data_IF_744911281787
#
_entry.id   IF_744911281787
#
_cell.length_a   1.000
_cell.length_b   1.000
_cell.length_c   1.000
_cell.angle_alpha   90.00
_cell.angle_beta   90.00
_cell.angle_gamma   90.00
#
_symmetry.space_group_name_H-M   'P 1'
#
loop_
_entity.id
_entity.type
_entity.pdbx_description
1 polymer ?
#
# COMPACT_ATOMS: atom_id res chain seq x y z
N UNK A 1 -79.19 12.28 33.48
CA UNK A 1 -78.50 13.32 32.16
C UNK A 1 -77.85 13.32 31.58
N UNK A 2 -77.72 13.71 30.77
CA UNK A 2 -76.50 13.81 29.90
C UNK A 2 -75.57 13.01 28.97
N UNK A 3 -75.17 13.10 27.99
CA UNK A 3 -74.10 12.07 27.11
C UNK A 3 -72.75 12.98 27.39
N UNK A 4 -71.76 12.28 27.49
CA UNK A 4 -70.27 12.72 26.44
C UNK A 4 -69.37 11.65 26.73
N UNK A 5 -69.11 10.49 25.82
CA UNK A 5 -68.33 10.64 24.61
C UNK A 5 -66.87 10.32 25.05
N UNK A 6 -66.54 9.09 24.47
CA UNK A 6 -65.04 8.31 24.62
C UNK A 6 -64.24 9.68 24.02
N UNK A 7 -63.17 9.24 24.78
CA UNK A 7 -61.84 8.89 23.68
C UNK A 7 -60.68 8.08 24.23
N UNK A 8 -60.69 6.50 24.27
CA UNK A 8 -59.31 6.09 25.02
C UNK A 8 -58.19 5.93 23.85
N UNK A 9 -57.28 6.93 23.57
CA UNK A 9 -56.32 6.68 22.70
C UNK A 9 -55.82 5.02 23.01
N UNK A 10 -55.94 3.87 22.65
CA UNK A 10 -55.33 2.61 22.15
C UNK A 10 -54.75 2.91 20.80
N UNK A 11 -53.52 2.86 20.81
CA UNK A 11 -52.96 3.55 19.70
C UNK A 11 -51.43 3.97 19.80
N UNK A 12 -50.41 3.76 20.85
CA UNK A 12 -49.55 4.22 20.40
C UNK A 12 -48.19 3.18 21.36
N UNK A 13 -48.19 1.97 21.15
CA UNK A 13 -47.40 0.74 21.68
C UNK A 13 -47.10 -0.10 20.91
N UNK A 14 -47.20 -0.11 19.62
CA UNK A 14 -47.08 -1.22 18.67
C UNK A 14 -46.19 -1.29 17.64
N UNK A 15 -45.63 0.28 17.80
CA UNK A 15 -44.82 0.55 16.32
C UNK A 15 -42.75 0.56 16.40
N UNK A 16 -42.83 0.50 18.00
CA UNK A 16 -41.62 0.15 18.56
C UNK A 16 -40.80 -1.03 18.71
N UNK A 17 -41.19 -2.51 18.14
CA UNK A 17 -40.74 -3.57 18.28
C UNK A 17 -40.66 -4.29 16.78
N UNK A 18 -40.20 -3.77 15.79
CA UNK A 18 -40.21 -3.70 14.80
C UNK A 18 -38.58 -3.23 13.67
N UNK A 19 -37.94 -2.50 14.42
CA UNK A 19 -36.60 -1.95 13.98
C UNK A 19 -35.54 -2.55 14.92
N UNK A 20 -35.36 -3.84 15.43
CA UNK A 20 -34.26 -4.58 15.57
C UNK A 20 -34.37 -5.94 15.55
N UNK A 21 -34.39 -5.97 13.84
CA UNK A 21 -33.97 -7.66 13.69
C UNK A 21 -33.86 -7.13 11.81
N UNK A 22 -32.24 -6.97 11.85
CA UNK A 22 -31.25 -7.15 10.69
C UNK A 22 -29.99 -6.99 10.92
N UNK A 23 -29.83 -8.24 10.72
CA UNK A 23 -27.95 -8.62 10.10
C UNK A 23 -27.38 -9.08 11.21
N UNK A 24 -27.45 -9.95 11.74
CA UNK A 24 -26.25 -10.71 12.34
C UNK A 24 -25.99 -12.01 12.03
N UNK A 25 -26.32 -12.39 10.67
CA UNK A 25 -25.51 -13.33 9.92
C UNK A 25 -23.97 -13.68 10.37
N UNK A 26 -23.85 -13.87 11.68
CA UNK A 26 -21.87 -14.56 11.20
C UNK A 26 -22.08 -15.66 10.73
N UNK A 27 -21.49 -15.96 9.64
CA UNK A 27 -20.29 -16.94 9.10
C UNK A 27 -19.19 -17.15 10.51
N UNK A 28 -19.13 -18.24 10.85
CA UNK A 28 -18.11 -18.76 11.25
C UNK A 28 -17.75 -19.75 10.55
N UNK A 29 -16.40 -19.12 10.05
CA UNK A 29 -15.58 -19.76 9.14
C UNK A 29 -14.39 -20.83 10.33
N UNK A 30 -14.55 -21.55 10.33
CA UNK A 30 -13.35 -22.68 10.89
C UNK A 30 -12.25 -22.83 9.95
N UNK A 31 -11.32 -22.16 10.47
CA UNK A 31 -9.81 -22.28 9.57
C UNK A 31 -8.93 -21.50 9.88
N UNK A 32 -8.07 -21.52 10.53
CA UNK A 32 -7.03 -20.94 10.90
C UNK A 32 -5.94 -20.88 10.09
N UNK A 33 -5.64 -19.44 9.25
CA UNK A 33 -5.07 -18.93 8.28
C UNK A 33 -4.39 -17.59 8.72
N UNK A 34 -3.46 -17.16 9.41
CA UNK A 34 -3.09 -16.18 9.63
C UNK A 34 -3.11 -15.68 7.89
N UNK A 35 -4.32 -14.73 8.30
CA UNK A 35 -4.05 -13.92 6.82
C UNK A 35 -3.38 -12.88 6.99
N UNK A 36 -1.93 -12.59 5.77
CA UNK A 36 -1.54 -11.35 5.68
C UNK A 36 -2.28 -10.20 5.37
N UNK A 37 -2.76 -9.33 6.48
CA UNK A 37 -3.47 -7.87 5.93
C UNK A 37 -2.56 -7.49 5.53
N UNK A 38 -2.05 -7.02 4.23
CA UNK A 38 -1.57 -5.40 4.29
C UNK A 38 -1.25 -4.73 4.95
N UNK A 39 -0.33 -4.44 5.72
CA UNK A 39 -0.04 -3.66 6.85
C UNK A 39 -0.36 -3.99 8.34
N UNK A 40 0.18 -5.30 8.50
CA UNK A 40 -0.31 -5.62 9.98
C UNK A 40 1.40 -5.77 10.56
N UNK A 41 1.52 -5.93 11.97
CA UNK A 41 2.86 -6.15 12.16
C UNK A 41 2.82 -7.59 13.39
N UNK A 42 3.74 -8.20 13.29
CA UNK A 42 3.87 -9.36 14.98
C UNK A 42 4.66 -7.89 15.74
N UNK A 43 3.64 -8.73 17.00
CA UNK A 43 4.28 -7.68 18.26
C UNK A 43 5.42 -8.36 19.00
N UNK A 44 5.46 -10.19 18.75
CA UNK A 44 6.71 -10.32 19.01
C UNK A 44 8.09 -10.35 18.53
N UNK A 45 7.92 -10.40 17.31
CA UNK A 45 8.74 -9.84 16.17
C UNK A 45 9.72 -8.40 16.47
N UNK A 46 8.63 -7.18 16.33
CA UNK A 46 8.95 -6.20 16.93
C UNK A 46 9.57 -5.70 18.40
N UNK A 47 9.36 -6.29 19.55
CA UNK A 47 10.13 -6.47 20.51
C UNK A 47 11.33 -7.68 20.40
N UNK A 48 11.84 -8.01 19.74
CA UNK A 48 12.80 -8.72 19.37
C UNK A 48 13.81 -8.22 18.35
N UNK A 49 13.33 -7.54 17.46
CA UNK A 49 13.63 -6.56 16.22
C UNK A 49 14.57 -5.49 16.64
N UNK A 50 16.20 -5.76 15.67
CA UNK A 50 17.12 -4.79 16.16
C UNK A 50 16.49 -3.13 15.64
N UNK A 51 17.68 -2.13 16.11
CA UNK A 51 16.90 -0.96 16.38
C UNK A 51 16.86 -0.38 14.73
N UNK A 52 15.93 0.02 14.63
CA UNK A 52 15.50 0.89 13.61
C UNK A 52 15.42 2.34 13.66
N UNK A 53 15.91 3.23 12.75
CA UNK A 53 15.64 4.24 12.87
C UNK A 53 16.01 5.19 14.17
N UNK A 54 16.89 4.52 15.47
CA UNK A 54 17.08 4.74 16.83
C UNK A 54 15.85 4.32 17.93
N UNK A 55 14.92 3.58 17.41
CA UNK A 55 13.86 3.17 18.29
C UNK A 55 14.11 1.26 18.00
N UNK A 56 13.99 1.03 19.25
CA UNK A 56 14.02 -0.40 19.64
C UNK A 56 13.20 -0.74 21.00
N UNK A 57 13.20 -2.41 21.24
CA UNK A 57 12.11 -3.12 22.27
C UNK A 57 10.80 -2.46 22.11
N UNK A 58 10.39 -1.77 23.33
CA UNK A 58 9.43 -1.07 23.46
C UNK A 58 8.66 -0.14 23.07
N UNK A 59 9.47 0.45 22.35
CA UNK A 59 9.12 1.53 21.44
C UNK A 59 8.43 0.97 20.23
N UNK A 60 9.18 0.22 19.60
CA UNK A 60 8.88 -0.83 18.43
C UNK A 60 7.91 -1.59 18.47
N UNK A 61 7.53 -2.21 20.11
CA UNK A 61 6.25 -3.21 20.02
C UNK A 61 5.02 -1.77 20.23
N UNK A 62 5.21 -0.93 20.42
CA UNK A 62 4.08 0.37 20.30
C UNK A 62 4.08 0.61 18.81
N UNK A 63 4.69 0.73 18.11
CA UNK A 63 4.60 1.34 16.40
C UNK A 63 3.40 0.15 16.11
N UNK A 64 3.90 -1.24 16.32
CA UNK A 64 3.17 -2.45 15.72
C UNK A 64 2.23 -1.89 15.92
N UNK A 65 2.11 -1.94 17.44
CA UNK A 65 0.34 -1.60 18.09
C UNK A 65 -0.77 -0.78 17.46
N UNK A 66 0.13 0.58 16.61
CA UNK A 66 -0.57 1.55 16.07
C UNK A 66 -0.50 0.81 14.41
N UNK A 67 0.65 0.31 14.12
CA UNK A 67 0.17 -0.55 12.57
C UNK A 67 -0.98 -1.39 12.48
N UNK A 68 -1.08 -2.49 13.80
CA UNK A 68 -2.23 -2.90 13.56
C UNK A 68 -3.48 -2.46 13.69
N UNK A 69 -3.82 -1.38 14.83
CA UNK A 69 -4.91 -0.66 14.94
C UNK A 69 -5.04 0.13 13.62
N UNK A 70 -4.38 0.65 12.53
CA UNK A 70 -4.62 1.34 11.48
C UNK A 70 -5.14 -0.29 10.17
N UNK A 71 -4.48 -1.27 10.49
CA UNK A 71 -4.86 -2.53 9.70
C UNK A 71 -6.27 -2.69 10.33
N UNK A 72 -6.16 -2.58 11.35
CA UNK A 72 -8.06 -3.31 11.74
C UNK A 72 -9.49 -2.51 11.12
N UNK A 73 -8.47 -1.15 10.90
CA UNK A 73 -9.75 -0.47 10.76
C UNK A 73 -9.34 -0.13 9.05
N UNK A 74 -9.01 -0.96 8.06
CA UNK A 74 -8.80 -0.45 7.05
C UNK A 74 -7.95 0.63 6.39
N UNK A 75 -7.15 1.14 7.54
CA UNK A 75 -5.94 1.95 6.99
C UNK A 75 -5.13 1.63 6.36
N UNK A 76 -5.05 2.34 5.26
CA UNK A 76 -3.83 2.23 4.00
C UNK A 76 -2.39 2.32 4.89
N UNK A 77 -0.75 1.86 4.37
CA UNK A 77 0.18 1.84 4.79
C UNK A 77 0.62 3.26 5.06
N UNK A 78 0.10 4.05 4.33
CA UNK A 78 -0.12 6.07 4.62
C UNK A 78 0.00 6.14 5.42
N UNK A 79 -1.47 5.79 5.80
CA UNK A 79 -1.92 5.91 6.88
C UNK A 79 -1.46 5.75 8.27
N UNK A 80 -0.99 4.60 8.53
CA UNK A 80 -0.55 3.49 9.42
C UNK A 80 1.22 4.05 9.21
N UNK A 81 1.60 5.17 8.53
CA UNK A 81 3.10 5.89 8.72
C UNK A 81 2.68 6.93 9.39
N UNK A 82 1.70 7.59 8.96
CA UNK A 82 0.94 8.73 9.78
C UNK A 82 1.04 8.92 11.32
N UNK A 83 0.03 7.46 11.66
CA UNK A 83 0.01 7.47 13.16
C UNK A 83 0.97 7.49 13.79
N UNK A 84 2.25 6.23 12.85
CA UNK A 84 3.81 6.52 13.66
C UNK A 84 4.53 7.37 13.53
N UNK A 85 4.40 8.36 12.88
CA UNK A 85 5.14 9.32 12.84
C UNK A 85 4.42 10.19 13.70
N UNK A 86 3.19 10.67 14.08
CA UNK A 86 2.61 11.07 15.19
C UNK A 86 2.99 10.57 16.70
N UNK A 87 2.76 9.19 16.79
CA UNK A 87 3.04 9.31 17.78
C UNK A 87 4.92 9.05 17.87
N UNK A 88 5.72 9.24 16.91
CA UNK A 88 7.08 9.65 17.43
C UNK A 88 7.29 11.28 17.61
N UNK A 89 6.82 11.77 17.54
CA UNK A 89 6.40 13.43 17.44
C UNK A 89 6.09 13.73 19.15
N UNK A 90 5.58 12.95 19.51
CA UNK A 90 4.10 13.52 20.51
C UNK A 90 4.90 12.54 21.60
N UNK A 91 5.53 11.20 21.83
CA UNK A 91 6.19 10.72 23.01
C UNK A 91 7.11 9.71 22.19
N UNK A 92 7.85 9.85 21.19
CA UNK A 92 8.78 9.25 20.90
C UNK A 92 8.89 7.36 21.11
N UNK A 93 7.34 7.08 20.70
CA UNK A 93 6.50 5.86 20.59
C UNK A 93 6.92 5.42 22.47
N UNK A 94 6.68 6.31 23.25
CA UNK A 94 6.48 5.90 24.32
C UNK A 94 5.13 5.65 25.21
N UNK A 95 4.26 4.82 25.71
CA UNK A 95 3.81 4.89 26.63
C UNK A 95 3.45 5.85 28.38
N UNK A 96 3.37 7.46 27.95
CA UNK A 96 3.43 8.20 29.33
C UNK A 96 2.44 8.60 29.60
N UNK A 97 2.80 8.57 31.18
CA UNK A 97 1.85 8.52 32.21
C UNK A 97 1.45 10.35 32.09
N UNK A 98 2.28 11.13 31.79
CA UNK A 98 2.29 12.84 31.99
C UNK A 98 2.23 13.65 30.54
N UNK A 99 1.91 14.39 30.34
CA UNK A 99 1.92 15.52 29.60
C UNK A 99 3.01 16.49 29.88
N UNK A 100 2.84 17.86 28.67
CA UNK A 100 3.45 18.70 29.08
C UNK A 100 3.08 20.04 29.56
N UNK A 101 3.74 20.68 29.49
CA UNK A 101 3.05 22.32 30.52
C UNK A 101 2.27 22.95 29.24
N UNK A 102 1.62 22.79 28.63
CA UNK A 102 0.86 23.10 27.41
C UNK A 102 -0.52 22.10 27.27
N UNK A 103 -0.05 20.87 27.87
CA UNK A 103 -1.90 19.86 27.90
C UNK A 103 -0.80 18.74 29.39
N UNK A 104 -0.71 19.25 29.93
CA UNK A 104 -0.37 18.70 31.54
C UNK A 104 -1.00 16.98 31.87
N UNK A 105 -2.59 17.15 31.28
CA UNK A 105 -3.30 15.94 31.11
C UNK A 105 -3.52 15.06 29.92
N UNK A 106 -2.44 15.49 28.99
CA UNK A 106 -2.70 14.77 28.27
C UNK A 106 -1.51 13.06 28.37
N UNK A 107 -1.81 12.39 27.92
CA UNK A 107 -1.55 10.87 27.92
C UNK A 107 -0.96 10.31 27.18
N UNK A 108 -0.38 8.86 27.19
CA UNK A 108 -0.09 8.18 26.05
C UNK A 108 0.83 8.17 24.96
N UNK A 109 0.66 7.23 24.19
CA UNK A 109 1.75 7.52 22.76
C UNK A 109 1.50 8.55 21.99
N UNK A 110 0.03 9.19 22.17
CA UNK A 110 -0.49 10.52 20.92
C UNK A 110 -0.72 11.39 21.70
N UNK A 111 -0.23 11.53 22.99
CA UNK A 111 -0.63 12.52 23.76
C UNK A 111 -1.73 13.44 23.93
N UNK A 112 -2.95 12.62 23.98
CA UNK A 112 -4.60 12.48 23.83
C UNK A 112 -5.05 12.80 25.27
N UNK A 113 -6.04 14.24 25.07
CA UNK A 113 -6.54 14.71 26.24
C UNK A 113 -7.78 13.97 26.84
N UNK A 114 -8.21 14.08 27.78
CA UNK A 114 -9.55 13.26 28.31
C UNK A 114 -10.77 13.44 27.26
N UNK A 115 -11.01 14.43 26.58
CA UNK A 115 -11.82 14.47 25.35
C UNK A 115 -11.86 13.45 23.99
N UNK A 116 -10.79 12.75 24.41
CA UNK A 116 -10.48 11.38 23.80
C UNK A 116 -10.92 10.23 23.97
N UNK A 117 -11.20 10.53 25.35
CA UNK A 117 -11.69 8.58 26.21
C UNK A 117 -11.07 8.84 27.22
N UNK A 118 -11.58 7.95 28.18
CA UNK A 118 -10.83 7.56 29.27
C UNK A 118 -9.46 7.47 29.54
N UNK A 119 -9.01 7.55 31.09
CA UNK A 119 -7.35 7.16 31.13
C UNK A 119 -7.11 6.14 30.60
N UNK A 120 -7.82 5.10 30.91
CA UNK A 120 -7.24 3.57 30.32
C UNK A 120 -7.43 3.93 29.27
N UNK A 121 -8.33 4.35 28.50
CA UNK A 121 -8.30 4.04 27.09
C UNK A 121 -7.14 4.69 26.53
N UNK A 122 -7.11 5.94 26.74
CA UNK A 122 -5.92 6.37 26.58
C UNK A 122 -4.41 6.40 26.62
N UNK A 123 -4.31 5.69 27.61
CA UNK A 123 -2.80 4.72 28.27
C UNK A 123 -3.20 3.18 27.43
N UNK A 124 -3.91 3.01 26.45
CA UNK A 124 -3.78 1.70 25.98
C UNK A 124 -3.25 1.86 24.29
N UNK A 125 -2.08 1.21 24.30
CA UNK A 125 -1.59 1.69 22.95
C UNK A 125 -2.21 1.59 21.61
N UNK A 126 -3.65 0.41 21.62
CA UNK A 126 -4.07 -0.47 20.16
C UNK A 126 -5.78 1.03 20.76
N UNK A 127 -5.68 1.51 21.35
CA UNK A 127 -7.03 1.90 21.63
C UNK A 127 -6.63 3.34 21.77
N UNK A 128 -5.75 3.62 21.71
CA UNK A 128 -5.31 5.38 22.10
C UNK A 128 -4.72 5.49 20.06
N UNK A 129 -4.54 4.72 19.11
CA UNK A 129 -4.27 4.47 18.02
C UNK A 129 -5.79 4.62 17.21
N UNK A 130 -6.96 3.75 17.63
CA UNK A 130 -7.34 3.38 17.15
C UNK A 130 -8.69 4.71 17.05
N UNK A 131 -8.56 5.49 17.91
CA UNK A 131 -9.21 7.25 18.45
C UNK A 131 -8.39 7.92 17.37
N UNK A 132 -6.90 7.99 16.77
CA UNK A 132 -6.28 8.89 16.05
C UNK A 132 -7.15 8.29 14.63
N UNK A 133 -6.88 6.83 14.01
CA UNK A 133 -7.19 6.47 12.77
C UNK A 133 -8.66 7.37 12.53
N UNK A 134 -9.75 7.02 13.81
CA UNK A 134 -11.15 6.76 12.85
C UNK A 134 -11.24 8.77 12.84
N UNK A 135 -10.11 9.66 13.76
CA UNK A 135 -9.91 10.76 13.37
C UNK A 135 -9.61 11.35 11.83
N UNK A 136 -8.75 10.69 11.63
CA UNK A 136 -7.75 10.48 10.56
C UNK A 136 -8.68 10.15 9.41
N UNK A 137 -9.53 9.52 9.08
CA UNK A 137 -10.44 8.73 7.85
C UNK A 137 -11.32 9.68 7.85
N UNK A 138 -11.85 10.51 8.76
CA UNK A 138 -12.83 11.99 8.31
C UNK A 138 -11.95 12.98 8.25
N UNK A 139 -10.95 13.31 8.31
CA UNK A 139 -10.13 14.78 7.60
C UNK A 139 -10.47 14.67 6.36
N UNK A 140 -10.94 15.80 5.81
CA UNK A 140 -10.99 15.48 3.74
C UNK A 140 -9.88 15.81 3.48
N UNK A 141 -9.93 14.84 2.36
CA UNK A 141 -8.76 14.47 1.37
C UNK A 141 -7.41 14.31 2.26
N UNK A 142 -7.31 13.48 3.21
CA UNK A 142 -6.19 13.37 3.94
C UNK A 142 -5.22 12.95 3.53
N UNK A 143 -5.55 11.53 1.86
CA UNK A 143 -4.68 10.56 1.27
C UNK A 143 -3.97 11.56 0.49
N UNK A 144 -4.39 12.71 0.02
CA UNK A 144 -3.55 13.68 -0.93
C UNK A 144 -2.38 14.96 -0.04
N UNK A 145 -2.68 14.85 1.21
CA UNK A 145 -2.31 16.00 2.18
C UNK A 145 -0.78 15.47 2.47
N UNK A 146 0.21 16.17 2.59
CA UNK A 146 1.39 15.71 3.18
C UNK A 146 1.52 14.88 4.64
N UNK A 147 2.32 13.81 5.44
CA UNK A 147 2.24 13.41 6.04
C UNK A 147 1.85 14.63 7.48
N UNK A 148 2.86 15.37 8.02
CA UNK A 148 2.54 16.35 8.48
C UNK A 148 1.38 17.18 8.65
N UNK A 149 0.91 17.61 7.41
CA UNK A 149 -0.29 17.88 7.28
C UNK A 149 -1.70 17.48 8.06
N UNK A 150 -1.33 16.39 7.63
CA UNK A 150 -2.46 15.13 8.04
C UNK A 150 -2.59 14.59 9.31
N UNK A 151 -1.75 14.36 9.65
CA UNK A 151 -1.33 14.46 11.28
C UNK A 151 -1.47 15.64 12.29
N UNK A 152 -1.05 16.83 11.81
CA UNK A 152 -1.72 17.94 12.54
C UNK A 152 -3.22 18.34 12.17
N UNK A 153 -3.73 17.43 11.48
CA UNK A 153 -5.21 18.52 10.91
C UNK A 153 -6.02 16.93 12.08
N UNK A 154 -5.50 15.83 12.46
CA UNK A 154 -5.87 15.14 13.51
C UNK A 154 -5.66 16.34 14.96
N UNK A 155 -4.30 16.19 15.20
CA UNK A 155 -3.90 16.24 16.78
C UNK A 155 -4.01 18.18 16.82
N UNK A 156 -3.87 18.73 15.90
CA UNK A 156 -4.27 20.33 16.08
C UNK A 156 -3.32 21.16 16.84
N UNK A 157 -2.04 20.64 17.13
CA UNK A 157 -0.88 21.15 17.36
C UNK A 157 -0.32 22.53 16.89
N UNK A 158 0.32 23.42 17.74
CA UNK A 158 0.73 24.83 17.06
C UNK A 158 1.16 24.96 15.52
N UNK A 159 2.50 23.98 15.71
CA UNK A 159 3.27 23.85 14.37
C UNK A 159 2.63 23.16 13.19
N UNK A 160 2.34 23.50 12.04
CA UNK A 160 1.98 22.36 11.03
C UNK A 160 2.77 21.07 10.66
N UNK A 161 4.06 22.26 11.06
CA UNK A 161 5.16 20.93 10.12
C UNK A 161 5.95 20.47 11.41
N UNK A 162 5.34 20.44 12.26
CA UNK A 162 5.94 19.75 13.38
C UNK A 162 6.67 18.63 13.05
N UNK A 163 5.48 17.73 12.52
CA UNK A 163 5.86 16.29 12.41
C UNK A 163 6.83 15.29 11.40
N UNK A 164 7.19 16.67 10.36
CA UNK A 164 8.15 16.34 9.12
C UNK A 164 8.98 15.55 9.39
N UNK A 165 9.90 16.03 10.43
CA UNK A 165 11.34 15.54 10.97
C UNK A 165 10.91 13.90 11.29
N UNK A 166 10.05 13.68 11.75
CA UNK A 166 9.74 11.79 11.96
C UNK A 166 8.92 11.03 10.51
N UNK A 167 8.41 11.42 9.44
CA UNK A 167 7.95 11.14 8.60
C UNK A 167 9.48 9.88 7.61
N UNK A 168 10.74 10.01 7.62
CA UNK A 168 11.44 9.18 7.49
C UNK A 168 11.58 8.13 8.46
N UNK A 169 11.99 8.36 9.35
CA UNK A 169 11.89 7.27 10.39
C UNK A 169 11.13 6.40 11.06
N UNK A 170 9.52 7.11 10.60
CA UNK A 170 8.61 6.01 10.86
C UNK A 170 7.97 5.71 9.55
N UNK A 171 8.64 6.40 8.15
CA UNK A 171 8.46 5.18 7.30
C UNK A 171 9.52 3.40 7.21
N UNK A 172 10.37 3.81 8.17
CA UNK A 172 11.85 2.97 8.19
C UNK A 172 11.28 1.93 8.94
N UNK A 173 10.43 2.53 10.42
CA UNK A 173 9.68 1.80 11.53
C UNK A 173 9.07 0.60 10.63
N UNK A 174 7.99 1.30 9.97
CA UNK A 174 6.78 0.85 9.08
C UNK A 174 6.99 0.05 8.19
N UNK A 175 8.23 -0.18 7.84
CA UNK A 175 8.90 -0.63 6.24
C UNK A 175 9.16 -2.36 6.95
N UNK A 176 10.19 -1.82 7.99
CA UNK A 176 10.78 -2.53 8.94
C UNK A 176 10.06 -3.73 9.72
N UNK A 177 8.72 -3.44 10.38
CA UNK A 177 7.89 -4.10 11.16
C UNK A 177 6.74 -4.60 10.07
N UNK A 178 6.83 -4.24 9.13
CA UNK A 178 5.40 -4.79 8.07
C UNK A 178 6.43 -5.64 7.20
N UNK A 179 8.06 -5.12 7.09
CA UNK A 179 8.50 -6.09 6.08
C UNK A 179 9.21 -7.24 7.10
N UNK A 180 9.75 -7.43 8.05
CA UNK A 180 9.82 -8.57 9.00
C UNK A 180 9.19 -9.78 9.03
N UNK A 181 8.20 -9.57 8.73
CA UNK A 181 8.02 -10.41 8.68
C UNK A 181 8.23 -11.53 7.23
N UNK A 182 9.50 -12.13 7.23
CA UNK A 182 10.15 -12.83 6.48
C UNK A 182 8.74 -13.77 6.02
N UNK A 183 7.81 -14.39 6.67
CA UNK A 183 6.43 -15.14 5.88
C UNK A 183 5.51 -13.95 5.30
N UNK A 184 5.85 -12.16 5.29
CA UNK A 184 5.19 -11.38 4.65
C UNK A 184 5.49 -11.09 3.28
N UNK A 185 7.06 -10.76 3.31
CA UNK A 185 7.51 -10.78 2.17
C UNK A 185 7.29 -12.11 1.04
N UNK A 186 7.77 -13.05 1.43
CA UNK A 186 7.38 -14.47 0.62
C UNK A 186 5.94 -14.83 0.20
N UNK A 187 4.47 -13.92 1.30
CA UNK A 187 3.62 -13.83 0.84
C UNK A 187 3.14 -12.65 0.14
N UNK A 188 3.89 -11.69 0.12
CA UNK A 188 3.77 -10.69 -1.15
C UNK A 188 3.80 -10.99 -2.07
N UNK A 189 5.11 -11.90 -2.52
CA UNK A 189 5.45 -12.34 -3.68
C UNK A 189 4.58 -13.46 -4.01
N UNK A 190 4.19 -14.70 -2.64
CA UNK A 190 3.52 -15.63 -2.71
C UNK A 190 1.93 -15.51 -3.24
N UNK A 191 1.22 -14.20 -3.29
CA UNK A 191 0.27 -13.95 -3.46
C UNK A 191 -0.22 -13.47 -5.05
N UNK A 192 1.00 -12.78 -5.47
CA UNK A 192 0.89 -12.38 -6.99
C UNK A 192 0.62 -13.68 -7.72
N UNK A 193 -0.85 -13.71 -8.06
CA UNK A 193 -1.65 -14.83 -8.90
C UNK A 193 -0.84 -15.48 -10.82
N UNK A 194 -0.55 -16.42 -10.45
CA UNK A 194 -0.12 -16.85 -11.59
C UNK A 194 -1.59 -16.51 -12.82
N UNK A 195 -2.32 -16.36 -12.70
CA UNK A 195 -3.60 -15.77 -13.47
C UNK A 195 -3.95 -14.86 -14.01
N UNK A 196 -3.71 -14.58 -15.30
CA UNK A 196 -3.76 -13.05 -16.12
C UNK A 196 -5.08 -12.90 -15.84
N UNK A 197 -6.02 -13.15 -15.86
CA UNK A 197 -6.90 -12.38 -16.05
C UNK A 197 -7.54 -11.59 -14.61
N UNK A 198 -6.98 -12.40 -13.51
CA UNK A 198 -7.49 -12.18 -11.87
C UNK A 198 -6.34 -10.96 -11.69
N UNK A 199 -4.79 -10.74 -12.25
CA UNK A 199 -4.01 -10.02 -12.16
C UNK A 199 -4.53 -8.49 -13.02
N UNK A 200 -5.21 -8.74 -13.78
CA UNK A 200 -5.36 -7.80 -14.55
C UNK A 200 -7.24 -6.91 -14.43
N UNK A 201 -7.69 -7.82 -13.96
CA UNK A 201 -8.87 -7.20 -12.60
C UNK A 201 -8.59 -6.55 -11.88
N UNK A 202 -7.64 -7.00 -10.81
CA UNK A 202 -6.90 -5.88 -9.92
C UNK A 202 -6.18 -4.37 -10.05
N UNK A 203 -5.09 -4.65 -11.53
CA UNK A 203 -4.99 -3.57 -11.75
C UNK A 203 -5.73 -2.80 -12.52
N UNK A 204 -7.13 -3.17 -12.77
CA UNK A 204 -8.07 -2.35 -13.28
C UNK A 204 -8.98 -1.79 -12.37
N UNK A 205 -8.65 -1.95 -11.21
CA UNK A 205 -9.39 -2.13 -9.81
C UNK A 205 -8.52 -0.78 -9.13
N UNK A 206 -7.46 -1.05 -9.29
CA UNK A 206 -6.15 0.25 -8.77
C UNK A 206 -5.89 1.20 -9.28
N UNK A 207 -6.19 1.06 -10.92
CA UNK A 207 -6.28 2.70 -12.15
C UNK A 207 -7.46 2.89 -11.58
N UNK A 208 -8.74 2.37 -11.54
CA UNK A 208 -10.15 3.68 -11.14
C UNK A 208 -9.67 4.44 -9.84
N UNK A 209 -8.77 3.61 -8.66
CA UNK A 209 -8.48 4.22 -7.03
C UNK A 209 -7.77 5.36 -7.45
N UNK A 210 -6.81 5.42 -8.78
CA UNK A 210 -5.99 6.46 -9.21
C UNK A 210 -4.49 5.76 -8.84
N UNK A 211 -4.16 4.82 -8.28
CA UNK A 211 -2.89 4.45 -8.15
C UNK A 211 -2.33 3.58 -9.13
N UNK A 212 -2.66 3.63 -10.32
CA UNK A 212 -2.20 3.89 -11.50
C UNK A 212 -2.54 4.54 -12.84
N UNK A 213 -1.55 5.37 -13.04
CA UNK A 213 -2.06 6.62 -14.14
C UNK A 213 -1.07 6.00 -15.17
N UNK A 214 -1.82 6.28 -16.45
CA UNK A 214 -1.71 6.08 -17.92
C UNK A 214 -1.10 6.73 -18.99
N UNK A 215 0.07 6.78 -19.17
CA UNK A 215 0.39 7.60 -20.10
C UNK A 215 -0.33 7.72 -21.36
N UNK A 216 -0.99 8.76 -22.15
CA UNK A 216 -1.50 9.22 -23.41
C UNK A 216 -0.56 8.67 -24.86
N UNK A 217 -0.53 7.75 -25.74
CA UNK A 217 -1.76 6.66 -25.86
C UNK A 217 -2.01 5.40 -24.64
N UNK A 218 -2.88 5.53 -23.95
CA UNK A 218 -2.91 4.33 -23.46
C UNK A 218 -3.60 2.81 -23.39
N UNK A 219 -2.32 2.02 -22.63
CA UNK A 219 -2.33 0.64 -22.56
C UNK A 219 -3.23 -0.13 -21.76
N UNK A 220 -3.86 1.04 -21.54
CA UNK A 220 -5.22 0.73 -20.20
C UNK A 220 -6.59 -0.60 -20.52
N UNK A 221 -6.55 0.31 -22.23
CA UNK A 221 -7.64 -1.01 -22.73
C UNK A 221 -7.27 -2.35 -22.80
N UNK A 222 -5.61 -2.59 -23.10
CA UNK A 222 -5.21 -4.14 -23.28
C UNK A 222 -5.46 -4.64 -21.80
N UNK A 223 -5.20 -4.04 -20.62
CA UNK A 223 -5.92 -4.48 -19.03
C UNK A 223 -7.02 -5.04 -19.50
N UNK A 224 -8.02 -3.81 -19.36
CA UNK A 224 -9.12 -4.18 -19.22
C UNK A 224 -9.92 -5.42 -20.47
N UNK A 225 -9.23 -5.33 -20.94
CA UNK A 225 -9.69 -6.48 -22.28
C UNK A 225 -8.94 -7.88 -21.39
N UNK A 226 -8.22 -8.07 -21.25
CA UNK A 226 -7.53 -9.00 -19.87
C UNK A 226 -8.06 -9.52 -18.99
N UNK A 227 -8.72 -8.60 -18.53
CA UNK A 227 -9.72 -9.02 -17.26
C UNK A 227 -11.14 -8.88 -17.72
N UNK A 228 -11.19 -8.97 -19.07
CA UNK A 228 -12.99 -9.54 -19.30
C UNK A 228 -12.41 -10.64 -20.41
N UNK A 229 -11.76 -10.75 -20.12
CA UNK A 229 -11.23 -12.72 -20.50
C UNK A 229 -11.36 -12.65 -22.33
N UNK A 230 -11.42 -11.63 -22.95
CA UNK A 230 -11.29 -10.96 -24.23
C UNK A 230 -9.99 -10.17 -24.53
N UNK A 231 -9.04 -10.83 -24.79
CA UNK A 231 -7.89 -10.42 -25.38
C UNK A 231 -7.89 -10.32 -26.75
N UNK A 232 -7.44 -8.91 -26.82
CA UNK A 232 -7.22 -8.80 -28.81
C UNK A 232 -6.00 -9.49 -29.30
N UNK A 233 -6.27 -9.83 -30.65
CA UNK A 233 -4.81 -10.13 -30.83
C UNK A 233 -4.31 -8.84 -31.25
N UNK A 234 -2.63 -9.58 -30.82
CA UNK A 234 -1.74 -9.06 -30.83
C UNK A 234 -1.49 -7.58 -29.68
N UNK A 235 -2.40 -7.65 -28.84
CA UNK A 235 -2.69 -6.72 -27.47
C UNK A 235 -2.79 -7.54 -26.22
N UNK A 236 -2.06 -8.84 -25.97
CA UNK A 236 -1.77 -9.82 -25.39
C UNK A 236 -1.00 -8.76 -24.72
N UNK A 237 -0.69 -9.25 -22.92
CA UNK A 237 -0.14 -8.68 -21.61
C UNK A 237 0.83 -9.98 -21.19
N UNK A 238 1.76 -10.55 -21.75
CA UNK A 238 2.57 -11.56 -20.71
C UNK A 238 2.55 -11.54 -19.19
N UNK A 239 1.82 -12.49 -18.53
CA UNK A 239 1.19 -12.50 -16.82
C UNK A 239 2.54 -12.03 -16.40
N UNK A 240 3.30 -12.52 -16.15
CA UNK A 240 4.85 -12.18 -15.57
C UNK A 240 4.99 -10.44 -15.79
N UNK A 241 4.73 -10.01 -16.83
CA UNK A 241 4.13 -8.38 -16.81
C UNK A 241 3.28 -7.67 -15.78
N UNK A 242 2.48 -8.61 -15.78
CA UNK A 242 1.00 -8.19 -14.85
C UNK A 242 1.66 -8.36 -13.63
N UNK A 243 2.88 -9.39 -13.38
CA UNK A 243 2.74 -9.37 -12.27
C UNK A 243 4.12 -8.55 -12.02
N UNK A 244 4.85 -7.87 -12.80
CA UNK A 244 5.70 -7.23 -12.15
C UNK A 244 5.66 -5.87 -12.10
N UNK A 245 3.76 -5.28 -13.07
CA UNK A 245 3.63 -4.57 -12.54
C UNK A 245 2.34 -4.25 -11.15
N UNK A 246 1.83 -5.95 -10.66
CA UNK A 246 1.77 -5.59 -9.43
C UNK A 246 2.51 -5.64 -8.03
N UNK A 247 3.61 -6.01 -8.72
CA UNK A 247 5.09 -5.83 -7.47
C UNK A 247 5.16 -4.21 -7.15
N UNK A 248 5.47 -3.58 -8.77
CA UNK A 248 5.28 -2.22 -8.35
C UNK A 248 4.39 -1.94 -7.55
N UNK A 249 2.95 -1.81 -7.84
CA UNK A 249 1.74 -1.29 -7.10
C UNK A 249 1.79 -1.30 -5.60
N UNK A 250 2.61 -2.78 -5.25
CA UNK A 250 2.97 -3.28 -3.68
C UNK A 250 4.11 -1.95 -2.94
N UNK A 251 4.84 -2.14 -3.82
CA UNK A 251 6.28 -0.93 -3.89
C UNK A 251 5.96 0.12 -3.11
N UNK A 252 4.95 0.62 -4.00
CA UNK A 252 4.61 2.74 -4.31
C UNK A 252 3.38 2.65 -3.98
N UNK A 253 2.69 4.18 -3.12
CA UNK A 253 1.64 4.43 -3.19
C UNK A 253 0.90 4.69 -4.34
N UNK A 254 1.39 5.54 -6.07
CA UNK A 254 1.36 5.56 -7.07
C UNK A 254 2.16 5.14 -8.39
N UNK A 255 2.07 4.88 -9.41
CA UNK A 255 2.97 4.31 -10.19
C UNK A 255 2.28 4.91 -11.26
N UNK A 256 3.14 5.43 -12.34
CA UNK A 256 3.25 5.91 -13.79
C UNK A 256 3.65 5.22 -14.82
N UNK A 257 2.60 4.38 -15.60
CA UNK A 257 3.11 3.51 -16.79
C UNK A 257 2.96 4.42 -17.81
N UNK A 258 4.00 4.19 -19.47
CA UNK A 258 3.85 4.78 -20.40
C UNK A 258 4.30 3.80 -21.04
N UNK A 259 4.32 2.71 -21.51
CA UNK A 259 3.91 1.71 -22.09
C UNK A 259 4.30 -0.06 -21.99
N UNK A 260 3.76 -0.66 -22.72
CA UNK A 260 3.17 -2.00 -22.38
C UNK A 260 3.42 -2.88 -23.32
N UNK A 261 2.33 -3.24 -24.37
CA UNK A 261 2.42 -3.66 -25.93
C UNK A 261 2.18 -2.79 -26.77
N UNK A 262 3.13 -2.63 -27.11
CA UNK A 262 3.46 -1.20 -28.28
C UNK A 262 3.07 -1.63 -30.09
N UNK A 263 2.50 -2.85 -30.05
CA UNK A 263 1.58 -3.47 -31.12
C UNK A 263 0.26 -2.84 -30.95
N UNK A 264 -0.16 -3.14 -29.72
CA UNK A 264 -1.83 -2.50 -29.89
C UNK A 264 -1.65 -1.15 -29.38
N UNK A 265 -1.31 -0.47 -29.35
CA UNK A 265 -1.17 0.77 -29.34
C UNK A 265 -1.04 1.58 -31.03
N UNK A 266 -0.03 1.05 -31.63
CA UNK A 266 0.14 0.81 -32.90
C UNK A 266 1.31 1.90 -32.97
N UNK A 267 2.43 1.88 -31.86
CA UNK A 267 3.10 2.54 -31.16
C UNK A 267 4.55 1.88 -32.13
N UNK A 268 5.06 2.27 -32.83
CA UNK A 268 6.83 2.04 -32.63
C UNK A 268 7.85 3.16 -32.47
N UNK A 269 8.03 3.65 -31.53
CA UNK A 269 9.35 4.08 -31.09
C UNK A 269 10.36 3.33 -30.57
N UNK A 270 11.71 3.74 -30.93
CA UNK A 270 12.83 3.26 -30.41
C UNK A 270 13.32 1.59 -31.43
N UNK A 271 13.91 1.13 -30.73
CA UNK A 271 14.30 -0.21 -31.19
C UNK A 271 13.79 -1.27 -32.23
N UNK A 272 12.57 -0.88 -32.39
CA UNK A 272 11.59 -1.22 -33.63
C UNK A 272 11.29 -3.19 -32.72
N UNK A 273 11.17 -3.35 -34.30
CA UNK A 273 10.59 -4.97 -34.03
C UNK A 273 11.68 -6.11 -33.17
N UNK A 274 12.28 -5.47 -32.33
CA UNK A 274 13.56 -6.27 -31.82
C UNK A 274 12.83 -6.10 -29.87
N UNK A 275 12.27 -4.66 -29.59
CA UNK A 275 12.07 -4.51 -28.41
C UNK A 275 11.21 -5.09 -28.09
N UNK A 276 11.07 -5.95 -27.10
CA UNK A 276 9.90 -6.33 -25.74
C UNK A 276 8.82 -5.85 -25.53
N UNK A 277 8.26 -4.58 -26.24
CA UNK A 277 7.52 -4.31 -26.20
C UNK A 277 6.33 -4.70 -27.67
N UNK A 278 7.26 -5.34 -28.71
CA UNK A 278 6.59 -5.63 -29.99
C UNK A 278 6.78 -7.20 -30.39
N UNK A 279 8.09 -7.50 -29.93
CA UNK A 279 8.36 -8.93 -30.71
C UNK A 279 7.88 -10.03 -29.85
N UNK A 280 7.59 -11.10 -30.74
CA UNK A 280 6.62 -12.02 -30.41
C UNK A 280 5.06 -11.86 -30.36
N UNK A 281 4.53 -10.77 -30.77
CA UNK A 281 3.21 -10.53 -30.36
C UNK A 281 2.79 -9.42 -29.19
N UNK A 282 3.80 -8.68 -28.58
CA UNK A 282 4.09 -7.64 -27.40
C UNK A 282 3.87 -7.95 -26.37
N UNK A 283 4.07 -7.10 -25.46
CA UNK A 283 3.58 -7.34 -23.69
C UNK A 283 4.44 -7.96 -23.16
N UNK A 284 6.12 -8.37 -23.33
CA UNK A 284 6.79 -8.56 -22.77
C UNK A 284 7.78 -7.80 -21.96
N UNK A 285 7.32 -6.39 -22.15
CA UNK A 285 7.90 -5.29 -20.97
C UNK A 285 6.91 -4.21 -20.56
N UNK A 286 7.42 -3.73 -19.54
CA UNK A 286 6.68 -2.42 -18.91
C UNK A 286 7.80 -1.35 -18.73
N UNK A 287 7.06 0.07 -18.84
CA UNK A 287 7.73 1.39 -18.81
C UNK A 287 7.28 2.05 -17.82
N UNK A 288 7.97 2.57 -16.58
CA UNK A 288 7.32 3.25 -15.44
C UNK A 288 7.86 4.65 -15.81
N UNK A 289 6.87 5.31 -15.73
CA UNK A 289 7.50 6.87 -15.99
C UNK A 289 7.77 7.48 -14.44
N UNK A 290 6.93 7.39 -13.56
CA UNK A 290 6.51 7.58 -12.46
C UNK A 290 6.94 7.00 -11.08
N UNK A 291 7.32 6.81 -10.05
CA UNK A 291 7.00 6.26 -8.85
C UNK A 291 6.22 7.61 -7.72
N UNK A 292 5.67 7.17 -7.11
CA UNK A 292 4.59 8.17 -6.26
C UNK A 292 4.26 9.55 -6.34
N UNK A 293 4.02 9.81 -7.81
CA UNK A 293 4.09 10.72 -8.62
C UNK A 293 5.59 11.59 -8.67
N UNK A 294 6.38 11.23 -8.65
CA UNK A 294 7.54 11.68 -8.89
C UNK A 294 8.40 10.99 -10.14
N UNK A 295 8.39 11.71 -11.09
CA UNK A 295 9.12 11.43 -12.90
C UNK A 295 10.19 10.40 -12.39
N UNK A 296 10.62 9.55 -13.12
CA UNK A 296 11.75 8.37 -12.67
C UNK A 296 12.60 8.92 -13.98
N UNK A 297 14.36 8.63 -13.82
CA UNK A 297 15.10 8.37 -14.58
C UNK A 297 15.26 7.10 -14.80
N UNK A 298 15.56 6.16 -14.10
CA UNK A 298 15.88 5.01 -13.74
C UNK A 298 16.90 4.68 -13.25
N UNK A 299 17.27 5.84 -12.44
CA UNK A 299 18.19 6.00 -11.52
C UNK A 299 17.97 6.91 -10.32
N UNK A 300 16.59 6.92 -9.90
CA UNK A 300 16.37 7.67 -8.73
C UNK A 300 16.25 6.86 -7.73
N UNK A 301 16.21 6.99 -6.80
CA UNK A 301 15.85 6.11 -5.23
C UNK A 301 14.49 5.04 -5.21
N UNK A 302 13.74 5.77 -6.39
CA UNK A 302 12.50 4.63 -6.34
C UNK A 302 12.87 4.15 -7.43
N UNK A 303 13.06 4.29 -8.49
CA UNK A 303 14.01 3.24 -9.43
C UNK A 303 14.61 2.27 -8.79
N UNK A 304 15.34 2.46 -8.19
CA UNK A 304 16.62 1.38 -7.08
C UNK A 304 15.55 0.56 -6.22
N UNK A 305 14.59 1.61 -5.92
CA UNK A 305 13.90 0.68 -4.66
C UNK A 305 13.07 -0.41 -5.22
N UNK A 306 12.46 -0.37 -7.23
CA UNK A 306 11.66 -1.08 -7.35
C UNK A 306 12.43 -2.19 -8.13
N UNK A 307 13.87 -2.20 -8.43
CA UNK A 307 14.89 -3.12 -9.31
C UNK A 307 15.42 -3.94 -7.78
N UNK A 308 15.08 -3.30 -6.82
CA UNK A 308 15.47 -4.17 -5.50
C UNK A 308 14.46 -5.50 -4.95
N UNK A 309 12.96 -4.89 -5.75
CA UNK A 309 11.87 -5.04 -5.12
C UNK A 309 11.84 -6.59 -6.13
N UNK A 310 12.19 -6.33 -7.33
CA UNK A 310 12.37 -7.76 -8.53
C UNK A 310 13.09 -8.46 -8.56
N UNK A 311 14.46 -8.21 -8.21
CA UNK A 311 15.63 -8.81 -8.18
C UNK A 311 15.50 -10.51 -7.72
N UNK A 312 15.05 -10.73 -6.32
CA UNK A 312 14.42 -12.11 -6.41
C UNK A 312 13.55 -12.88 -6.64
N UNK A 313 12.51 -12.30 -7.49
CA UNK A 313 11.35 -12.89 -8.05
C UNK A 313 11.11 -12.72 -9.75
N UNK A 314 12.45 -11.69 -10.61
CA UNK A 314 12.44 -12.31 -12.14
C UNK A 314 13.30 -13.64 -12.15
N UNK A 315 12.49 -13.81 -13.64
CA UNK A 315 12.96 -15.39 -13.99
C UNK A 315 14.36 -15.17 -14.51
N UNK A 316 15.02 -16.29 -15.08
CA UNK A 316 16.29 -16.19 -16.13
C UNK A 316 15.74 -15.51 -17.18
N UNK A 317 16.53 -15.03 -18.07
CA UNK A 317 16.82 -13.63 -19.54
C UNK A 317 15.93 -12.78 -19.11
N UNK A 318 15.03 -12.28 -18.13
CA UNK A 318 14.70 -10.85 -17.79
C UNK A 318 15.98 -10.06 -17.97
N UNK A 319 15.15 -8.85 -18.23
CA UNK A 319 16.22 -7.20 -18.39
C UNK A 319 15.39 -6.33 -17.57
N UNK A 320 16.73 -4.99 -17.27
CA UNK A 320 15.95 -3.85 -17.44
C UNK A 320 17.23 -2.69 -17.85
N UNK A 321 15.95 -1.51 -17.91
CA UNK A 321 16.91 -0.19 -19.28
C UNK A 321 17.67 0.54 -18.46
N UNK A 322 18.06 1.22 -18.56
CA UNK A 322 18.76 2.80 -17.93
C UNK A 322 20.33 2.43 -17.27
N UNK A 323 20.90 1.79 -17.49
CA UNK A 323 22.18 1.16 -16.88
C UNK A 323 23.04 2.17 -17.23
N UNK A 324 22.90 3.19 -18.21
CA UNK A 324 23.61 4.09 -18.37
C UNK A 324 23.25 5.60 -17.75
N UNK A 325 21.61 5.38 -17.60
CA UNK A 325 21.31 6.51 -16.39
C UNK A 325 21.76 6.52 -15.23
N UNK A 326 22.32 5.18 -14.59
CA UNK A 326 22.28 4.46 -13.15
C UNK A 326 24.01 5.42 -12.99
N UNK A 327 24.79 4.53 -14.00
CA UNK A 327 26.36 4.61 -14.11
C UNK A 327 26.18 6.53 -14.44
N UNK A 328 25.82 6.86 -15.18
CA UNK A 328 25.99 8.36 -14.73
C UNK A 328 26.09 9.05 -13.77
N UNK A 329 24.60 8.60 -12.72
CA UNK A 329 24.40 8.89 -11.12
C UNK A 329 25.34 8.32 -10.26
N UNK A 330 26.52 7.69 -10.35
CA UNK A 330 27.74 7.29 -9.80
C UNK A 330 26.52 6.02 -9.36
N UNK A 331 25.61 5.46 -9.60
CA UNK A 331 25.35 4.33 -8.60
C UNK A 331 25.38 2.83 -9.97
N UNK A 332 26.24 1.96 -8.88
CA UNK A 332 25.85 0.66 -9.72
C UNK A 332 24.88 -0.53 -8.83
N UNK A 333 24.34 -1.41 -9.02
CA UNK A 333 23.40 -2.38 -9.16
C UNK A 333 23.92 -4.05 -9.40
N UNK A 334 24.10 -4.64 -8.35
CA UNK A 334 24.21 -6.46 -9.02
C UNK A 334 22.80 -7.02 -8.70
N UNK A 335 22.11 -6.58 -9.92
CA UNK A 335 20.88 -7.64 -10.29
C UNK A 335 21.24 -8.67 -11.01
N UNK A 336 20.09 -9.47 -10.77
CA UNK A 336 20.57 -10.84 -11.53
C UNK A 336 19.66 -10.84 -13.10
N UNK A 337 18.75 -9.70 -13.21
CA UNK A 337 18.67 -9.40 -14.76
C UNK A 337 19.28 -8.49 -15.35
N UNK A 338 19.35 -8.77 -16.90
CA UNK A 338 20.31 -8.44 -17.95
C UNK A 338 19.74 -6.61 -17.52
N UNK A 339 20.88 -5.86 -17.52
CA UNK A 339 21.13 -4.36 -17.46
C UNK A 339 21.52 -3.84 -18.85
N UNK A 340 20.98 -3.21 -19.41
CA UNK A 340 21.45 -1.95 -20.53
C UNK A 340 20.56 -0.92 -20.75
N UNK A 341 21.71 -0.19 -21.74
CA UNK A 341 21.22 1.30 -22.02
C UNK A 341 19.84 1.70 -22.39
N UNK A 342 19.42 3.02 -21.88
CA UNK A 342 18.03 3.04 -22.60
C UNK A 342 18.01 4.12 -22.33
N UNK A 343 16.70 5.64 -22.52
CA UNK A 343 16.57 6.36 -22.44
C UNK A 343 16.11 6.99 -21.14
N UNK A 344 16.70 7.79 -20.36
CA UNK A 344 16.68 8.12 -18.93
C UNK A 344 15.83 9.14 -18.29
N UNK A 345 14.67 9.03 -19.32
CA UNK A 345 12.66 9.40 -18.52
C UNK A 345 11.74 8.42 -18.22
N UNK A 346 11.91 7.39 -18.12
CA UNK A 346 11.27 6.26 -17.19
C UNK A 346 11.99 5.24 -17.05
N UNK A 347 11.72 3.66 -16.51
CA UNK A 347 12.19 2.73 -15.96
C UNK A 347 12.11 1.24 -16.73
N UNK A 348 12.96 0.97 -17.63
CA UNK A 348 12.34 -0.23 -18.34
C UNK A 348 12.82 -1.33 -17.95
N UNK A 349 11.26 -2.13 -17.29
CA UNK A 349 11.70 -3.84 -16.80
C UNK A 349 10.89 -4.60 -18.34
N UNK A 350 11.65 -5.91 -18.66
CA UNK A 350 11.07 -6.73 -19.63
C UNK A 350 11.53 -8.43 -18.79
N UNK A 351 10.40 -9.13 -19.17
CA UNK A 351 10.76 -10.57 -19.26
C UNK A 351 11.12 -11.40 -20.58
N UNK A 352 11.87 -12.67 -20.44
CA UNK A 352 12.27 -13.25 -21.47
C UNK A 352 11.28 -13.30 -22.45
N UNK A 353 10.82 -12.71 -23.96
CA UNK A 353 9.54 -13.28 -24.82
C UNK A 353 10.16 -14.21 -25.38
N UNK A 354 11.05 -15.03 -25.13
CA UNK A 354 11.12 -16.19 -26.07
C UNK A 354 10.71 -17.75 -24.84
N UNK A 355 11.15 -16.99 -23.95
CA UNK A 355 11.41 -18.40 -22.60
C UNK A 355 9.91 -17.86 -21.58
N UNK A 356 9.35 -19.00 -21.12
CA UNK A 356 8.17 -19.56 -20.19
C UNK A 356 8.27 -19.06 -18.92
N UNK A 357 9.71 -18.98 -18.41
CA UNK A 357 10.12 -19.40 -16.98
C UNK A 357 9.12 -18.61 -15.87
N UNK A 358 8.47 -18.78 -15.07
CA UNK A 358 7.70 -18.12 -14.52
C UNK A 358 8.49 -16.93 -13.47
N UNK A 359 7.89 -15.97 -13.13
CA UNK A 359 8.05 -15.34 -11.66
C UNK A 359 8.36 -16.07 -10.80
N UNK A 360 9.12 -16.04 -9.90
CA UNK A 360 10.43 -16.90 -8.73
C UNK A 360 9.88 -16.58 -7.60
N UNK A 361 8.28 -16.19 -7.64
CA UNK A 361 7.20 -16.23 -6.58
C UNK A 361 7.08 -17.07 -5.92
N UNK A 362 7.44 -16.95 -4.73
CA UNK A 362 7.03 -18.42 -3.62
C UNK A 362 5.56 -19.64 -3.97
N UNK A 363 5.69 -20.68 -4.31
CA UNK A 363 4.29 -20.76 -4.83
C UNK A 363 3.72 -21.70 -3.58
N UNK A 364 3.29 -21.56 -3.39
CA UNK A 364 1.98 -22.72 -2.47
C UNK A 364 1.12 -23.01 -3.24
N UNK A 365 1.60 -23.52 -4.20
CA UNK A 365 0.56 -24.66 -5.17
C UNK A 365 0.49 -25.74 -4.40
N UNK A 366 -0.96 -26.02 -3.58
CA UNK A 366 -1.47 -27.03 -3.34
C UNK A 366 -2.00 -27.67 -4.08
N UNK A 367 -1.72 -29.16 -4.03
CA UNK A 367 -2.09 -30.16 -5.61
C UNK A 367 -3.94 -30.68 -5.83
#
# INVERSE_FOLDING_TARGET
>A
MKKFLAVTATGVCVVFAAIVAMVSVVFAAPGGGSGCTVGSASIDAAKAHDPVAGYSGDQLVNAASIINAGAALGVSSQGQIVGVMTAMGESGLRNIEYGDAAGPDSRGLFQQRDTWGTLEQRMNPAQAATFFFERLVKVPNWPSMTPTAAAHAVQRNQDPDHYTRWFEPAQAVVSALTGSDTACTEAAAATVSGNAQQLAQHLVDLTNQGTITWLSPSHFPEVQAIAAGQPKPNCGIDVRVLQVITVATQTFRSIGISDVNRLCSGQRPGAGDASAHVVNGGGHAVDFYAFDGTPTTGADPNAIKLLRALAPVMPDGSGVGQSDCRANAGTSLDLPMKQFPDTCNHQHVQVDPWGDEPMKLTSKENP
#
